data_IF_618163769814
#
_entry.id   IF_618163769814
#
_cell.length_a   1.000
_cell.length_b   1.000
_cell.length_c   1.000
_cell.angle_alpha   90.00
_cell.angle_beta   90.00
_cell.angle_gamma   90.00
#
_symmetry.space_group_name_H-M   'P 1'
#
loop_
_entity.id
_entity.type
_entity.pdbx_description
1 polymer ?
#
# COMPACT_ATOMS: atom_id res chain seq x y z
N UNK A 1 -13.93 4.41 -8.09
CA UNK A 1 -13.00 5.24 -7.84
C UNK A 1 -13.33 6.54 -7.01
N UNK A 2 -14.70 6.81 -7.58
CA UNK A 2 -14.99 8.25 -7.29
C UNK A 2 -15.27 7.20 -5.67
N UNK A 3 -14.52 8.52 -4.64
CA UNK A 3 -15.51 8.05 -3.07
C UNK A 3 -16.14 8.87 -2.45
N UNK A 4 -16.65 9.18 -1.64
CA UNK A 4 -17.80 10.46 -0.98
C UNK A 4 -16.92 10.42 0.23
N UNK A 5 -16.59 11.09 0.88
CA UNK A 5 -16.44 11.32 2.72
C UNK A 5 -17.33 10.93 3.18
N UNK A 6 -17.56 9.91 4.15
CA UNK A 6 -18.04 9.97 5.21
C UNK A 6 -18.83 10.21 5.84
N UNK A 7 -20.00 10.48 6.56
CA UNK A 7 -20.39 11.34 7.31
C UNK A 7 -21.09 10.92 8.78
N UNK A 8 -20.85 9.79 8.85
CA UNK A 8 -21.00 9.01 9.98
C UNK A 8 -20.14 7.69 10.12
N UNK A 9 -20.72 6.99 11.33
CA UNK A 9 -19.60 5.90 11.48
C UNK A 9 -20.23 4.47 10.54
N UNK A 10 -18.98 3.90 10.04
CA UNK A 10 -19.00 2.84 9.31
C UNK A 10 -18.57 1.32 9.65
N UNK A 11 -19.49 0.23 9.27
CA UNK A 11 -18.75 -0.82 9.78
C UNK A 11 -17.09 -1.59 8.93
N UNK A 12 -16.62 -1.63 9.47
CA UNK A 12 -14.81 -2.09 8.61
C UNK A 12 -15.34 -3.68 8.91
N UNK A 13 -15.31 -4.66 7.83
CA UNK A 13 -15.37 -5.62 7.63
C UNK A 13 -14.10 -6.73 7.20
N UNK A 14 -13.82 -7.71 6.93
CA UNK A 14 -12.61 -8.22 6.64
C UNK A 14 -12.42 -7.85 5.27
N UNK A 15 -13.57 -7.72 4.22
CA UNK A 15 -13.35 -7.40 2.73
C UNK A 15 -13.04 -5.74 2.70
N UNK A 16 -13.50 -5.00 3.36
CA UNK A 16 -13.33 -3.61 3.77
C UNK A 16 -14.74 -2.82 4.59
N UNK A 17 -14.88 -1.45 3.99
CA UNK A 17 -16.32 -0.99 4.64
C UNK A 17 -17.02 -1.17 3.99
N UNK A 18 -18.15 -0.94 4.74
CA UNK A 18 -19.54 -1.61 4.17
C UNK A 18 -19.52 -0.46 3.28
N UNK A 19 -20.66 -0.99 2.16
CA UNK A 19 -21.21 0.21 1.00
C UNK A 19 -19.81 0.90 0.04
N UNK A 20 -18.09 0.29 0.11
CA UNK A 20 -17.21 0.38 -0.29
C UNK A 20 -17.16 -0.72 -1.33
N UNK A 21 -17.33 0.33 -2.65
CA UNK A 21 -17.07 -1.07 -4.07
C UNK A 21 -15.59 -1.19 -4.42
N UNK A 22 -15.16 -2.30 -4.42
CA UNK A 22 -13.81 -2.58 -5.13
C UNK A 22 -14.13 -3.31 -6.31
N UNK A 23 -13.68 -1.67 -7.03
CA UNK A 23 -14.46 -1.86 -8.88
C UNK A 23 -13.69 -3.38 -9.06
N UNK A 24 -12.61 -3.98 -8.76
CA UNK A 24 -12.25 -5.58 -9.85
C UNK A 24 -11.47 -6.32 -8.65
N UNK A 25 -12.26 -7.07 -7.78
CA UNK A 25 -11.93 -7.56 -6.58
C UNK A 25 -10.78 -8.48 -6.96
N UNK A 26 -10.31 -9.13 -8.34
CA UNK A 26 -9.48 -9.79 -8.45
C UNK A 26 -7.84 -9.14 -8.22
N UNK A 27 -7.55 -8.05 -8.37
CA UNK A 27 -6.18 -7.14 -9.02
C UNK A 27 -6.53 -6.53 -7.30
N UNK A 28 -7.66 -6.00 -7.17
CA UNK A 28 -7.61 -4.64 -5.84
C UNK A 28 -8.47 -4.81 -4.82
N UNK A 29 -9.15 -6.03 -4.62
CA UNK A 29 -9.33 -6.82 -3.42
C UNK A 29 -8.98 -8.06 -3.09
N UNK A 30 -9.53 -8.63 -1.79
CA UNK A 30 -9.26 -9.78 -1.20
C UNK A 30 -8.82 -8.84 0.47
N UNK A 31 -8.15 -10.22 1.37
CA UNK A 31 -8.08 -10.23 2.52
C UNK A 31 -7.06 -9.18 3.14
N UNK A 32 -6.33 -9.04 1.96
CA UNK A 32 -4.44 -8.11 2.14
C UNK A 32 -5.43 -7.05 1.73
N UNK A 33 -6.23 -6.56 1.51
CA UNK A 33 -6.85 -5.04 0.48
C UNK A 33 -7.61 -4.53 1.23
N UNK A 34 -8.27 -4.57 2.22
CA UNK A 34 -9.53 -4.38 3.00
C UNK A 34 -9.44 -2.77 2.74
N UNK A 35 -8.78 -1.82 3.25
CA UNK A 35 -8.16 -0.71 3.00
C UNK A 35 -7.56 -0.32 2.61
N UNK A 36 -7.70 1.16 1.54
CA UNK A 36 -6.14 1.56 0.98
C UNK A 36 -5.91 3.41 2.02
N UNK A 37 -4.85 3.10 1.96
CA UNK A 37 -4.68 4.85 2.89
C UNK A 37 -3.59 5.50 2.05
N UNK A 38 -4.01 6.65 2.04
CA UNK A 38 -3.28 7.48 1.43
C UNK A 38 -2.77 9.07 1.82
N UNK A 39 -1.95 9.12 2.05
CA UNK A 39 -1.33 10.49 2.98
C UNK A 39 -1.72 12.07 2.05
N UNK A 40 -2.84 12.82 2.58
CA UNK A 40 -3.40 13.60 2.13
C UNK A 40 -2.48 15.07 1.88
N UNK A 41 -1.06 15.14 2.72
CA UNK A 41 0.11 15.50 2.70
C UNK A 41 0.45 15.57 0.79
N UNK A 42 0.32 14.65 0.33
CA UNK A 42 1.09 14.04 -0.72
C UNK A 42 0.09 14.97 -2.02
N UNK A 43 -1.15 15.22 -1.51
CA UNK A 43 -1.95 16.61 -2.72
C UNK A 43 -1.07 17.69 -3.08
N UNK A 44 -0.64 18.22 -1.95
CA UNK A 44 0.54 19.54 -2.46
C UNK A 44 1.11 19.13 -3.28
N UNK A 45 1.84 18.19 -3.26
CA UNK A 45 3.35 17.89 -4.01
C UNK A 45 2.49 17.19 -5.25
N UNK A 46 1.52 16.88 -5.56
CA UNK A 46 0.71 16.47 -6.96
C UNK A 46 0.28 17.73 -7.56
N UNK A 47 -0.37 18.40 -6.71
CA UNK A 47 -0.73 19.61 -7.21
C UNK A 47 0.15 20.74 -7.60
N UNK A 48 1.12 20.53 -7.06
CA UNK A 48 2.46 21.22 -7.96
C UNK A 48 2.70 20.50 -9.32
N UNK A 49 3.21 19.14 -8.89
CA UNK A 49 4.01 18.65 -10.22
C UNK A 49 2.93 18.28 -11.76
N UNK A 50 1.36 18.36 -11.49
CA UNK A 50 0.52 18.64 -12.41
C UNK A 50 -0.19 19.10 -12.46
N UNK A 51 -0.34 20.32 -12.78
CA UNK A 51 -1.19 21.85 -12.54
C UNK A 51 -2.36 21.72 -12.67
N UNK A 52 -3.18 20.34 -13.60
CA UNK A 52 -4.83 20.27 -13.27
C UNK A 52 -5.11 19.43 -12.26
N UNK A 53 -4.35 19.14 -11.40
CA UNK A 53 -5.12 18.29 -10.42
C UNK A 53 -5.11 19.35 -9.54
N UNK A 54 -4.55 20.72 -9.55
CA UNK A 54 -5.19 21.79 -8.25
C UNK A 54 -6.46 21.79 -8.24
N UNK A 55 -7.35 21.81 -9.14
CA UNK A 55 -8.47 22.05 -8.90
C UNK A 55 -9.17 20.72 -8.97
N UNK A 56 -8.54 19.41 -8.82
CA UNK A 56 -9.15 18.09 -8.89
C UNK A 56 -8.69 17.36 -8.03
N UNK A 57 -7.87 17.67 -6.51
CA UNK A 57 -7.51 16.93 -5.81
C UNK A 57 -8.53 17.46 -4.59
N UNK A 58 -8.91 16.21 -3.87
CA UNK A 58 -9.77 16.08 -2.68
C UNK A 58 -10.13 14.84 -1.94
N UNK A 59 -10.39 14.45 -0.62
CA UNK A 59 -10.35 13.41 -0.14
C UNK A 59 -11.05 12.46 -1.20
N UNK A 60 -10.30 10.92 -1.24
CA UNK A 60 -10.35 10.11 -2.06
C UNK A 60 -10.00 10.45 -3.56
N UNK A 61 -9.60 11.49 -4.20
CA UNK A 61 -8.88 11.34 -5.25
C UNK A 61 -7.91 10.35 -5.67
N UNK A 62 -7.02 9.76 -4.84
CA UNK A 62 -6.34 8.71 -5.56
C UNK A 62 -7.14 7.41 -4.93
N UNK A 63 -8.66 7.42 -4.69
CA UNK A 63 -9.34 6.17 -4.41
C UNK A 63 -8.87 5.27 -3.06
N UNK A 64 -8.47 5.86 -1.86
CA UNK A 64 -8.39 5.79 -0.61
C UNK A 64 -9.56 5.84 0.23
N UNK A 65 -9.67 4.78 1.00
CA UNK A 65 -10.51 4.89 2.29
C UNK A 65 -10.15 6.07 3.27
N UNK A 66 -9.07 6.14 3.79
CA UNK A 66 -8.41 6.79 4.97
C UNK A 66 -7.41 7.86 4.44
N UNK A 67 -7.48 8.87 4.19
CA UNK A 67 -6.69 9.88 4.08
C UNK A 67 -6.02 10.91 5.77
N UNK A 68 -5.39 10.92 5.84
CA UNK A 68 -4.51 11.18 6.95
C UNK A 68 -3.36 12.39 6.97
N UNK A 69 -3.26 12.77 7.74
CA UNK A 69 -1.92 14.03 8.19
C UNK A 69 -1.02 13.86 8.46
N UNK A 70 0.47 13.37 8.95
CA UNK A 70 1.57 13.14 9.96
C UNK A 70 1.68 11.89 9.61
N UNK A 71 1.24 10.99 9.00
CA UNK A 71 1.77 9.90 8.19
C UNK A 71 2.02 9.91 6.82
N UNK A 72 3.41 9.12 6.64
CA UNK A 72 4.09 8.60 5.51
C UNK A 72 4.39 7.20 5.22
N UNK A 73 5.11 7.18 4.08
CA UNK A 73 5.38 5.82 3.62
C UNK A 73 6.70 5.63 4.94
N UNK A 74 7.28 6.11 5.07
CA UNK A 74 8.63 5.92 5.69
C UNK A 74 8.23 5.59 7.38
N UNK A 75 6.99 6.04 7.64
CA UNK A 75 6.69 6.44 9.37
C UNK A 75 5.76 4.94 9.72
N UNK A 76 5.11 4.46 8.82
CA UNK A 76 4.37 2.74 9.22
C UNK A 76 5.35 1.66 8.41
N UNK A 77 5.98 0.68 9.09
CA UNK A 77 5.92 -0.54 8.90
C UNK A 77 4.98 -1.37 8.33
N UNK A 78 5.54 -2.73 7.48
CA UNK A 78 4.69 -3.98 7.38
C UNK A 78 4.82 -4.76 8.55
N UNK A 79 3.30 -4.72 8.38
CA UNK A 79 3.09 -5.68 9.82
C UNK A 79 2.86 -4.30 11.15
N UNK A 80 3.15 -3.37 11.01
CA UNK A 80 2.48 -2.65 11.97
C UNK A 80 0.78 -2.93 11.93
N UNK A 81 0.79 -2.64 13.76
CA UNK A 81 -1.03 -3.02 13.85
C UNK A 81 -1.38 -2.06 14.64
N UNK A 82 -2.59 -1.74 13.74
CA UNK A 82 -3.43 -0.33 14.67
C UNK A 82 -4.83 -0.44 14.56
N UNK A 83 -4.92 0.34 16.18
CA UNK A 83 -6.01 0.17 16.39
C UNK A 83 -6.87 1.55 15.84
N UNK A 84 -8.05 1.29 15.43
CA UNK A 84 -8.91 2.53 14.79
C UNK A 84 -9.97 2.46 14.72
N UNK A 85 -10.81 3.25 15.97
CA UNK A 85 -12.25 3.20 16.28
C UNK A 85 -12.42 1.16 17.33
N UNK A 86 -13.29 0.89 16.78
CA UNK A 86 -12.93 -1.19 17.44
C UNK A 86 -12.56 -1.41 16.65
N UNK A 87 -12.27 -1.70 15.33
CA UNK A 87 -11.69 -2.34 14.93
C UNK A 87 -9.61 -2.28 14.88
N UNK A 88 -9.21 -3.81 14.85
CA UNK A 88 -7.81 -3.59 14.21
C UNK A 88 -7.38 -4.07 12.89
N UNK A 89 -6.35 -3.21 12.56
CA UNK A 89 -5.76 -3.15 10.67
C UNK A 89 -4.45 -3.43 10.93
N UNK A 90 -3.46 -3.91 10.20
CA UNK A 90 -2.36 -4.67 10.15
C UNK A 90 -1.92 -3.95 8.51
N UNK A 91 -1.10 -3.46 8.06
CA UNK A 91 -0.01 -2.92 7.69
C UNK A 91 0.21 -4.21 6.36
N UNK A 92 -0.22 -4.17 5.30
CA UNK A 92 -0.06 -5.48 4.67
C UNK A 92 0.71 -5.17 3.37
N UNK A 93 0.90 -4.03 2.59
CA UNK A 93 1.55 -3.92 1.41
C UNK A 93 1.91 -2.71 1.05
N UNK A 94 2.80 -1.90 0.55
CA UNK A 94 2.44 -0.34 -0.41
C UNK A 94 1.57 -0.87 -1.35
N UNK A 95 0.72 0.52 -2.00
CA UNK A 95 -0.47 0.30 -3.02
C UNK A 95 0.45 0.49 -4.21
N UNK A 96 0.40 -0.61 -5.02
CA UNK A 96 0.91 -0.19 -6.32
C UNK A 96 0.10 0.69 -7.24
N UNK A 97 0.96 1.91 -7.95
CA UNK A 97 0.10 2.68 -8.83
C UNK A 97 -0.32 1.80 -9.92
N UNK A 98 -1.40 2.37 -10.57
CA UNK A 98 -2.52 1.74 -11.54
C UNK A 98 -2.67 2.95 -12.88
N UNK A 99 -2.20 2.59 -14.00
CA UNK A 99 -2.80 3.91 -15.03
C UNK A 99 -4.21 4.13 -15.36
N UNK A 100 -5.43 3.27 -14.78
CA UNK A 100 -6.69 4.31 -13.86
C UNK A 100 -6.68 5.41 -13.44
N UNK A 101 -5.51 5.49 -12.39
CA UNK A 101 -4.75 6.96 -11.77
C UNK A 101 -4.84 8.38 -13.19
N UNK A 102 -4.40 7.57 -14.24
CA UNK A 102 -3.73 8.52 -15.33
C UNK A 102 -5.28 9.05 -15.58
N UNK A 103 -5.99 7.96 -16.08
CA UNK A 103 -7.11 7.52 -17.37
C UNK A 103 -8.48 8.59 -16.10
N UNK A 104 -8.66 8.68 -14.94
CA UNK A 104 -9.35 9.45 -13.70
C UNK A 104 -8.81 10.75 -14.22
N UNK A 105 -7.68 10.90 -14.01
CA UNK A 105 -7.39 12.07 -13.29
C UNK A 105 -7.12 13.27 -15.25
N UNK A 106 -7.12 12.54 -16.39
CA UNK A 106 -6.43 13.03 -17.83
C UNK A 106 -4.97 12.84 -17.71
N UNK A 107 -4.18 12.57 -16.75
CA UNK A 107 -2.70 12.80 -16.76
C UNK A 107 -1.80 11.61 -17.21
N UNK A 108 -1.19 11.61 -18.20
CA UNK A 108 -0.59 10.66 -18.62
C UNK A 108 0.84 11.03 -17.85
N UNK A 109 1.20 10.02 -17.18
CA UNK A 109 2.23 9.77 -16.35
C UNK A 109 2.32 9.92 -15.29
N UNK A 110 0.79 9.65 -14.70
CA UNK A 110 0.96 10.27 -12.92
C UNK A 110 0.76 8.75 -12.44
N UNK A 111 1.16 7.15 -12.81
CA UNK A 111 1.09 5.92 -12.16
C UNK A 111 2.57 5.88 -12.03
N UNK A 112 3.12 6.49 -12.90
CA UNK A 112 4.67 7.11 -13.32
C UNK A 112 5.13 7.25 -12.47
N UNK A 113 4.78 8.89 -12.22
CA UNK A 113 5.75 9.63 -10.95
C UNK A 113 5.07 9.16 -9.86
N UNK A 114 3.85 8.81 -9.29
CA UNK A 114 4.04 8.51 -8.33
C UNK A 114 4.77 6.80 -8.26
N UNK A 115 4.84 6.21 -8.77
CA UNK A 115 5.57 4.99 -8.62
C UNK A 115 7.26 5.23 -8.42
N UNK A 116 7.85 6.14 -9.25
CA UNK A 116 8.99 6.93 -9.27
C UNK A 116 9.01 7.41 -7.54
N UNK A 117 8.21 8.43 -7.39
CA UNK A 117 8.42 9.28 -6.19
C UNK A 117 8.53 8.39 -4.96
N UNK A 118 7.93 7.07 -4.97
CA UNK A 118 6.95 6.08 -3.71
C UNK A 118 6.42 6.76 -3.12
N UNK A 119 5.42 7.89 -3.26
CA UNK A 119 4.28 8.28 -2.65
C UNK A 119 3.43 7.43 -3.28
N UNK A 120 3.10 6.66 -2.96
CA UNK A 120 2.51 5.66 -3.16
C UNK A 120 1.16 5.33 -2.08
N UNK A 121 1.34 5.49 -1.03
CA UNK A 121 0.13 4.97 -0.21
C UNK A 121 0.36 3.67 0.39
N UNK A 122 -0.43 3.35 1.25
CA UNK A 122 -0.15 1.82 1.47
C UNK A 122 -1.89 0.76 1.70
N UNK A 123 -2.07 -0.10 1.82
CA UNK A 123 -3.21 -1.00 2.26
C UNK A 123 -2.80 -1.37 3.51
N UNK A 124 -4.09 -2.11 4.02
CA UNK A 124 -4.13 -2.96 5.49
C UNK A 124 -4.96 -3.80 5.11
N UNK A 125 -5.04 -4.93 5.64
CA UNK A 125 -5.65 -6.38 6.24
C UNK A 125 -6.47 -5.97 7.45
N UNK A 126 -7.85 -6.35 7.51
CA UNK A 126 -8.55 -6.13 8.88
C UNK A 126 -8.16 -7.45 9.73
N UNK A 127 -7.72 -7.34 11.11
CA UNK A 127 -7.61 -8.68 11.79
C UNK A 127 -8.75 -8.82 12.75
N UNK A 128 -9.48 -7.39 12.99
CA UNK A 128 -10.71 -7.51 14.04
C UNK A 128 -11.48 -6.81 13.22
N UNK A 129 -12.77 -7.13 13.12
CA UNK A 129 -13.86 -5.96 12.14
C UNK A 129 -14.68 -4.94 13.55
N UNK A 130 -14.90 -4.28 13.12
CA UNK A 130 -15.41 -3.23 13.93
C UNK A 130 -16.22 -1.92 13.42
N UNK A 131 -16.45 -1.20 14.19
CA UNK A 131 -17.53 0.17 13.50
C UNK A 131 -15.78 1.39 13.65
N UNK A 132 -15.58 1.79 12.86
CA UNK A 132 -15.18 2.98 12.75
C UNK A 132 -15.56 4.08 11.99
N UNK A 133 -15.28 5.56 12.66
CA UNK A 133 -15.90 6.72 11.83
C UNK A 133 -14.72 8.04 11.37
N UNK A 134 -15.07 8.59 10.46
CA UNK A 134 -14.28 10.09 10.68
C UNK A 134 -13.36 10.56 12.16
N UNK A 135 -12.57 11.16 12.33
CA UNK A 135 -12.24 11.61 13.68
C UNK A 135 -11.47 10.70 14.11
N UNK A 136 -11.74 9.55 13.84
CA UNK A 136 -10.88 8.48 14.93
C UNK A 136 -9.57 8.40 14.80
N UNK A 137 -8.97 8.32 15.88
CA UNK A 137 -7.16 8.08 15.96
C UNK A 137 -6.89 6.84 15.01
N UNK A 138 -5.52 6.89 14.40
CA UNK A 138 -4.87 5.79 14.49
C UNK A 138 -3.91 5.11 15.81
N UNK A 139 -4.11 4.27 16.12
CA UNK A 139 -2.72 4.25 17.36
C UNK A 139 -2.04 2.84 16.97
N UNK A 140 -0.82 3.30 17.18
CA UNK A 140 -0.19 1.95 16.73
C UNK A 140 0.08 1.23 18.19
N UNK A 141 -0.11 -0.09 17.93
CA UNK A 141 -0.05 -0.95 19.23
C UNK A 141 1.22 -2.65 19.12
N UNK A 142 1.48 -2.64 18.18
CA UNK A 142 2.64 -3.37 17.75
C UNK A 142 3.28 -2.89 16.71
N UNK A 143 4.54 -3.14 16.43
CA UNK A 143 5.96 -2.84 15.59
C UNK A 143 6.57 -4.14 15.04
N UNK A 144 6.01 -4.75 14.24
CA UNK A 144 6.63 -6.20 14.73
C UNK A 144 8.55 -6.33 13.98
N UNK A 145 8.18 -5.09 13.21
CA UNK A 145 9.19 -5.41 11.61
C UNK A 145 9.31 -3.86 11.92
N UNK A 146 10.21 -3.21 12.69
CA UNK A 146 10.50 -1.26 12.62
C UNK A 146 11.57 -1.32 11.29
N UNK A 147 12.41 -2.22 10.68
CA UNK A 147 12.84 -1.86 9.72
C UNK A 147 12.72 -2.04 8.73
N UNK A 148 11.60 -2.61 8.21
CA UNK A 148 10.69 -3.12 6.90
C UNK A 148 9.51 -1.75 6.90
N UNK A 149 10.03 -0.13 6.28
CA UNK A 149 8.68 1.02 6.43
C UNK A 149 8.19 0.22 5.28
N UNK A 150 7.37 0.68 4.83
CA UNK A 150 6.14 1.01 3.34
C UNK A 150 7.46 1.35 2.42
N UNK A 151 8.35 2.54 2.87
CA UNK A 151 9.05 3.24 1.68
C UNK A 151 10.27 2.03 1.59
N UNK A 152 10.87 1.70 2.71
CA UNK A 152 12.17 0.61 2.21
C UNK A 152 11.58 -0.36 1.50
N UNK A 153 10.59 -1.15 1.63
CA UNK A 153 9.66 -2.25 0.46
C UNK A 153 9.64 -1.50 -1.06
N UNK A 154 8.92 -0.82 -0.68
CA UNK A 154 8.89 0.24 -2.37
C UNK A 154 10.12 -0.05 -3.06
N UNK A 155 10.79 0.59 -2.24
CA UNK A 155 12.15 0.72 -2.73
C UNK A 155 13.21 -0.73 -3.50
N UNK A 156 12.72 -1.81 -2.43
CA UNK A 156 13.33 -3.05 -3.08
C UNK A 156 12.62 -4.05 -3.59
N UNK A 157 11.34 -3.48 -3.85
CA UNK A 157 10.32 -3.88 -4.84
C UNK A 157 10.83 -3.46 -6.41
N UNK A 158 11.32 -1.98 -6.08
CA UNK A 158 11.69 -1.08 -7.31
C UNK A 158 13.09 -1.76 -7.85
N UNK A 159 13.99 -2.11 -7.01
CA UNK A 159 14.99 -2.80 -7.15
C UNK A 159 15.68 -4.10 -7.49
N UNK A 160 15.82 -3.94 -8.94
CA UNK A 160 16.03 -5.58 -9.90
C UNK A 160 17.31 -6.14 -9.60
N UNK A 161 18.34 -5.51 -8.51
CA UNK A 161 19.47 -5.82 -8.32
C UNK A 161 19.37 -5.85 -6.58
N UNK A 162 18.21 -6.30 -5.79
CA UNK A 162 18.63 -7.27 -4.28
C UNK A 162 19.17 -7.90 -4.34
N UNK A 163 19.87 -7.69 -3.28
CA UNK A 163 20.54 -8.57 -2.77
C UNK A 163 19.62 -10.24 -2.21
N UNK A 164 20.36 -11.50 -2.50
CA UNK A 164 19.66 -12.96 -2.61
C UNK A 164 18.90 -12.92 -0.97
N UNK A 165 19.89 -12.52 -0.06
CA UNK A 165 19.23 -12.82 1.57
C UNK A 165 18.43 -11.97 1.59
N UNK A 166 18.06 -10.49 1.25
CA UNK A 166 17.07 -9.98 1.56
C UNK A 166 16.02 -9.98 0.45
N UNK A 167 15.67 -10.30 -0.53
CA UNK A 167 14.89 -11.20 -1.06
C UNK A 167 14.30 -12.50 -0.74
N UNK A 168 14.97 -13.11 -0.05
CA UNK A 168 14.25 -14.41 0.79
C UNK A 168 13.80 -14.02 1.85
N UNK A 169 14.33 -13.01 2.61
CA UNK A 169 14.13 -12.57 3.91
C UNK A 169 12.20 -11.44 3.90
N UNK A 170 12.61 -11.06 2.70
CA UNK A 170 11.13 -10.23 2.13
C UNK A 170 9.93 -11.47 1.56
N UNK A 171 10.30 -12.73 0.81
CA UNK A 171 9.66 -13.38 0.52
C UNK A 171 8.89 -14.18 1.86
N UNK A 172 9.76 -14.27 2.63
CA UNK A 172 9.46 -14.74 4.00
C UNK A 172 8.35 -14.19 5.09
N UNK A 173 8.43 -12.99 4.74
CA UNK A 173 8.18 -11.88 5.69
C UNK A 173 6.51 -12.17 5.99
N UNK A 174 5.65 -13.25 6.72
CA UNK A 174 4.68 -13.18 7.01
C UNK A 174 3.71 -11.92 6.82
N UNK A 175 3.36 -10.78 7.22
CA UNK A 175 2.97 -9.95 7.50
C UNK A 175 2.45 -9.56 5.72
N UNK A 176 3.57 -9.40 5.53
CA UNK A 176 3.90 -8.66 3.39
C UNK A 176 2.46 -9.80 2.94
N UNK A 177 1.90 -9.21 2.17
CA UNK A 177 0.52 -9.33 0.96
C UNK A 177 1.20 -10.28 0.24
N UNK A 178 0.61 -11.62 0.18
CA UNK A 178 1.34 -13.03 -0.83
C UNK A 178 1.56 -12.49 -1.70
N UNK A 179 1.15 -11.55 -2.97
CA UNK A 179 1.92 -11.63 -4.35
C UNK A 179 3.55 -10.80 -4.24
N UNK A 180 3.17 -9.83 -2.78
CA UNK A 180 4.92 -9.44 -2.79
C UNK A 180 5.75 -10.44 -2.68
N UNK A 181 4.94 -10.93 -1.81
CA UNK A 181 6.08 -12.31 -1.28
C UNK A 181 6.66 -13.26 -2.26
N UNK A 182 5.35 -13.59 -3.35
CA UNK A 182 5.92 -14.59 -4.37
C UNK A 182 6.42 -13.76 -5.65
N UNK A 183 6.35 -12.38 -5.88
CA UNK A 183 7.88 -11.54 -6.95
C UNK A 183 9.13 -11.83 -5.95
N UNK A 184 9.34 -11.53 -4.32
CA UNK A 184 10.35 -11.67 -4.27
C UNK A 184 10.82 -13.05 -4.27
N UNK A 185 10.38 -14.11 -4.00
CA UNK A 185 10.49 -15.43 -4.26
C UNK A 185 10.80 -15.71 -5.54
N UNK A 186 9.94 -15.33 -6.49
CA UNK A 186 10.33 -15.70 -7.91
C UNK A 186 11.86 -14.83 -8.25
N UNK A 187 12.17 -13.69 -7.81
CA UNK A 187 13.13 -13.23 -7.86
C UNK A 187 14.58 -14.08 -6.93
N UNK A 188 14.50 -14.04 -6.19
CA UNK A 188 15.48 -15.16 -5.08
C UNK A 188 15.55 -16.40 -6.17
N UNK A 189 14.30 -16.72 -6.98
CA UNK A 189 14.43 -18.67 -7.51
C UNK A 189 15.58 -18.31 -8.42
N UNK A 190 15.00 -17.31 -9.18
CA UNK A 190 16.31 -16.78 -10.56
C UNK A 190 17.98 -16.94 -9.98
N UNK A 191 18.17 -15.58 -9.13
CA UNK A 191 19.48 -15.66 -8.36
C UNK A 191 19.86 -16.87 -7.94
N UNK A 192 19.10 -17.88 -7.43
CA UNK A 192 19.89 -19.00 -7.29
C UNK A 192 19.97 -20.01 -8.32
N UNK A 193 19.10 -20.53 -8.82
CA UNK A 193 19.50 -21.17 -10.33
C UNK A 193 20.41 -20.52 -11.11
N UNK A 194 20.64 -19.62 -11.54
CA UNK A 194 22.00 -18.51 -12.08
C UNK A 194 23.36 -18.86 -11.28
N UNK A 195 23.42 -19.17 -10.05
CA UNK A 195 24.76 -19.83 -9.28
C UNK A 195 25.06 -20.53 -9.00
N UNK A 196 23.90 -21.73 -8.87
CA UNK A 196 24.21 -23.05 -9.13
C UNK A 196 24.24 -23.44 -10.58
N UNK A 197 24.16 -23.31 -11.48
CA UNK A 197 24.48 -23.48 -12.76
C UNK A 197 25.87 -22.99 -13.40
N UNK A 198 26.12 -21.41 -13.27
CA UNK A 198 27.86 -21.49 -12.66
C UNK A 198 29.03 -22.27 -12.21
N UNK A 199 28.12 -22.86 -10.54
CA UNK A 199 28.99 -23.79 -9.68
C UNK A 199 28.99 -25.41 -10.57
N UNK A 200 28.54 -25.44 -11.64
CA UNK A 200 28.34 -26.86 -12.56
C UNK A 200 29.55 -26.42 -13.64
N UNK A 201 30.03 -25.58 -13.58
CA UNK A 201 31.02 -25.45 -14.83
C UNK A 201 32.53 -24.76 -14.12
N UNK A 202 32.34 -24.32 -12.80
CA UNK A 202 33.45 -24.71 -11.94
C UNK A 202 34.59 -25.85 -11.77
#
# INVERSE_FOLDING_TARGET
MDKQPADGPLWLGRDGLQGDRVAERRFHGGPDRALCHYPTQHYLYWAQRFAPLRTQLGLGAFGENLGSEGLNEAQLCIGDRLRWGDALIEVSQPRSPCVRLDTRHGMRGLARELSASGRTGWLYRTLEPGHVRPGDTLQLLERPHPDISVAYLWRCFLDQNQARDSLLQLAELQPLAMHYRAIFRQRYDVLRGQRDQRSLFD
#
